data_IF_907113299497
#
_entry.id   IF_907113299497
#
_cell.length_a   1.000
_cell.length_b   1.000
_cell.length_c   1.000
_cell.angle_alpha   90.00
_cell.angle_beta   90.00
_cell.angle_gamma   90.00
#
_symmetry.space_group_name_H-M   'P 1'
#
loop_
_entity.id
_entity.type
_entity.pdbx_description
1 polymer ?
#
# COMPACT_ATOMS: atom_id res chain seq x y z
N UNK A 1 -0.32 0.10 2.71
CA UNK A 1 0.33 -1.20 2.73
C UNK A 1 1.54 -0.80 3.21
N UNK A 2 2.17 -1.61 4.31
CA UNK A 2 3.35 -1.63 4.31
C UNK A 2 3.91 -2.86 3.89
N UNK A 3 5.17 -2.96 2.72
CA UNK A 3 6.30 -4.41 2.46
C UNK A 3 7.27 -4.23 2.16
N UNK A 4 7.96 -5.21 3.20
CA UNK A 4 9.14 -5.14 3.54
C UNK A 4 10.25 -5.69 2.87
N UNK A 5 11.37 -5.54 3.06
CA UNK A 5 12.50 -5.92 1.55
C UNK A 5 13.70 -5.99 2.77
N UNK A 6 14.31 -7.13 2.29
CA UNK A 6 15.85 -7.01 3.11
C UNK A 6 16.70 -6.51 1.62
N UNK A 7 17.86 -5.96 2.66
CA UNK A 7 18.33 -5.00 1.96
C UNK A 7 18.17 -3.18 2.40
N UNK A 8 19.04 -2.32 1.24
CA UNK A 8 18.86 -1.28 0.95
C UNK A 8 17.89 -0.45 0.62
N UNK A 9 17.29 -0.62 -0.09
CA UNK A 9 16.30 -0.60 -1.04
C UNK A 9 15.69 -1.92 -1.87
N UNK A 10 14.15 -1.23 -2.31
CA UNK A 10 13.45 -2.37 -2.73
C UNK A 10 14.41 -2.63 -4.27
N UNK A 11 13.97 -4.17 -4.80
CA UNK A 11 14.43 -4.61 -6.10
C UNK A 11 13.86 -3.66 -7.11
N UNK A 12 14.50 -3.86 -8.55
CA UNK A 12 13.43 -3.54 -9.49
C UNK A 12 12.36 -3.65 -10.04
N UNK A 13 11.88 -4.63 -9.81
CA UNK A 13 10.28 -5.67 -9.84
C UNK A 13 9.27 -5.16 -9.15
N UNK A 14 9.35 -4.18 -7.87
CA UNK A 14 8.54 -3.66 -7.08
C UNK A 14 8.11 -2.60 -7.64
N UNK A 15 8.58 -1.39 -8.25
CA UNK A 15 7.90 -0.20 -9.23
C UNK A 15 7.23 -0.80 -10.20
N UNK A 16 7.28 -2.19 -10.78
CA UNK A 16 6.37 -2.82 -11.79
C UNK A 16 5.65 -3.21 -11.29
N UNK A 17 5.53 -3.76 -10.40
CA UNK A 17 4.33 -4.89 -9.81
C UNK A 17 3.66 -3.40 -9.47
N UNK A 18 3.84 -2.34 -8.85
CA UNK A 18 2.81 -1.24 -8.66
C UNK A 18 2.25 -0.50 -9.74
N UNK A 19 2.96 -0.53 -10.80
CA UNK A 19 2.28 0.05 -12.19
C UNK A 19 1.18 -1.18 -12.69
N UNK A 20 1.80 -2.09 -12.51
CA UNK A 20 0.96 -3.46 -13.55
C UNK A 20 -0.21 -2.98 -12.51
N UNK A 21 0.01 -3.34 -11.03
CA UNK A 21 -1.37 -3.45 -10.60
C UNK A 21 -2.78 -1.81 -10.50
N UNK A 22 -1.62 -0.24 -10.82
CA UNK A 22 -2.54 0.52 -11.01
C UNK A 22 -2.87 0.51 -12.40
N UNK A 23 -1.88 0.05 -13.52
CA UNK A 23 -2.84 -0.39 -14.80
C UNK A 23 -3.86 -1.33 -14.94
N UNK A 24 -4.18 -1.91 -14.02
CA UNK A 24 -4.92 -2.94 -14.38
C UNK A 24 -6.50 -2.62 -13.77
N UNK A 25 -6.58 -1.17 -12.95
CA UNK A 25 -7.55 -0.30 -13.04
C UNK A 25 -8.09 -0.82 -11.60
N UNK A 26 -7.62 -1.77 -10.84
CA UNK A 26 -7.92 -2.26 -9.60
C UNK A 26 -7.83 -1.13 -8.35
N UNK A 27 -7.02 -0.21 -8.36
CA UNK A 27 -6.21 0.49 -7.25
C UNK A 27 -6.08 1.73 -8.07
N UNK A 28 -6.45 2.94 -6.76
CA UNK A 28 -5.38 4.00 -7.94
C UNK A 28 -4.05 4.04 -6.55
N UNK A 29 -3.41 5.08 -6.96
CA UNK A 29 -2.19 5.32 -6.31
C UNK A 29 -1.83 6.19 -5.59
N UNK A 30 -2.10 6.40 -4.15
CA UNK A 30 -2.56 7.63 -3.93
C UNK A 30 -1.30 8.34 -3.25
N UNK A 31 -0.79 7.66 -2.83
CA UNK A 31 1.30 7.79 -2.42
C UNK A 31 2.02 6.86 -2.07
N UNK A 32 3.36 7.23 -2.25
CA UNK A 32 4.52 6.07 -1.90
C UNK A 32 5.78 6.98 -1.22
N UNK A 33 5.75 6.20 -0.46
CA UNK A 33 6.54 6.12 0.44
C UNK A 33 8.21 5.22 0.20
N UNK A 34 9.25 4.88 0.49
CA UNK A 34 10.28 4.22 0.71
C UNK A 34 11.08 4.51 2.26
N UNK A 35 11.02 3.63 3.08
CA UNK A 35 11.96 3.77 4.44
C UNK A 35 13.01 2.72 4.16
N UNK A 36 14.06 2.92 5.18
CA UNK A 36 15.03 2.36 5.40
C UNK A 36 15.36 2.51 6.33
N UNK A 37 15.72 1.35 7.40
CA UNK A 37 16.25 1.08 8.53
C UNK A 37 17.85 0.57 8.23
N UNK A 38 18.64 1.78 9.06
CA UNK A 38 20.01 1.74 8.99
C UNK A 38 20.75 0.37 9.96
N UNK A 39 22.04 0.37 9.88
CA UNK A 39 22.47 -1.14 10.70
C UNK A 39 22.47 0.09 11.65
N UNK A 40 22.44 0.88 11.93
CA UNK A 40 22.36 2.00 13.47
C UNK A 40 21.22 1.92 14.29
N UNK A 41 19.89 1.43 13.39
CA UNK A 41 18.50 1.76 13.73
C UNK A 41 17.83 2.67 13.80
N UNK A 42 18.82 4.14 12.66
CA UNK A 42 18.07 5.53 11.98
C UNK A 42 16.69 4.93 10.97
N UNK A 43 15.99 5.53 11.29
CA UNK A 43 14.77 5.48 10.21
C UNK A 43 15.04 6.33 9.17
N UNK A 44 15.18 6.46 7.73
CA UNK A 44 15.43 7.26 6.68
C UNK A 44 14.17 7.03 6.24
N UNK A 45 13.55 8.47 5.57
CA UNK A 45 12.08 8.68 4.59
C UNK A 45 12.21 9.18 3.66
N UNK A 46 11.68 8.37 2.13
CA UNK A 46 12.29 9.02 1.49
C UNK A 46 10.84 8.91 0.22
N UNK A 47 10.87 10.22 -0.01
CA UNK A 47 9.33 10.27 -0.45
C UNK A 47 9.52 9.71 -2.61
N UNK A 48 8.66 9.37 -2.60
CA UNK A 48 9.05 8.45 -3.94
C UNK A 48 9.35 10.14 -5.51
N UNK A 49 8.51 10.89 -5.16
CA UNK A 49 8.75 11.63 -5.75
C UNK A 49 10.05 12.46 -6.29
N UNK A 50 10.30 12.64 -4.86
CA UNK A 50 12.08 13.35 -4.39
C UNK A 50 13.13 11.91 -5.34
N UNK A 51 12.49 10.86 -5.82
CA UNK A 51 13.75 9.64 -6.34
C UNK A 51 13.36 9.95 -7.60
N UNK A 52 15.24 9.43 -8.43
CA UNK A 52 14.92 9.72 -10.14
C UNK A 52 13.79 8.70 -10.40
N UNK A 53 13.03 7.66 -9.95
CA UNK A 53 12.58 6.95 -11.01
C UNK A 53 10.71 7.33 -10.48
N UNK A 54 10.88 8.81 -10.63
CA UNK A 54 9.85 9.23 -9.90
C UNK A 54 8.64 10.04 -10.67
N UNK A 55 9.08 9.67 -12.38
CA UNK A 55 8.39 9.42 -13.85
C UNK A 55 8.01 8.34 -13.96
N UNK A 56 8.15 7.30 -13.09
CA UNK A 56 7.38 5.58 -13.23
C UNK A 56 5.85 5.77 -13.18
N UNK A 57 6.00 6.67 -11.94
CA UNK A 57 4.42 6.35 -11.27
C UNK A 57 3.62 7.85 -10.95
N UNK A 58 2.48 7.90 -11.27
CA UNK A 58 1.77 9.30 -10.99
C UNK A 58 1.07 8.90 -9.71
N UNK A 59 1.42 9.49 -8.94
CA UNK A 59 0.74 9.72 -7.28
C UNK A 59 -0.11 11.03 -7.44
N UNK A 60 -1.61 10.29 -6.83
CA UNK A 60 -2.55 11.09 -6.95
C UNK A 60 -2.60 11.90 -5.63
N UNK A 61 -2.26 12.00 -4.64
CA UNK A 61 -1.81 12.77 -3.26
C UNK A 61 -0.73 12.59 -2.56
N UNK A 62 -0.02 13.03 -3.40
CA UNK A 62 1.49 12.67 -3.30
C UNK A 62 1.69 13.73 -1.64
N UNK A 63 2.53 12.92 -0.49
CA UNK A 63 2.09 13.32 0.94
C UNK A 63 1.70 13.10 2.20
N UNK A 64 0.59 12.35 1.03
CA UNK A 64 -0.45 12.17 1.93
C UNK A 64 -0.04 11.10 3.01
N UNK A 65 0.78 10.05 2.99
CA UNK A 65 1.05 9.96 3.95
C UNK A 65 2.26 10.67 4.96
N UNK A 66 1.30 10.50 6.20
CA UNK A 66 2.74 11.32 7.53
C UNK A 66 3.59 10.36 7.55
N UNK A 67 4.11 11.77 8.27
CA UNK A 67 5.82 10.88 8.92
C UNK A 67 5.75 10.24 10.38
N UNK A 68 4.22 10.40 10.78
CA UNK A 68 3.85 9.73 11.84
C UNK A 68 3.45 8.28 11.65
N UNK A 69 2.59 8.23 10.32
CA UNK A 69 1.92 6.88 10.42
C UNK A 69 2.90 6.39 9.80
N UNK A 70 3.84 6.54 8.84
CA UNK A 70 5.15 6.11 8.06
C UNK A 70 6.27 5.37 9.22
N UNK A 71 6.30 6.22 10.28
CA UNK A 71 7.14 5.43 11.41
C UNK A 71 6.54 4.81 11.87
N UNK A 72 5.11 4.61 12.64
CA UNK A 72 4.73 3.37 13.20
C UNK A 72 4.52 2.65 12.57
N UNK A 73 3.91 2.00 11.00
CA UNK A 73 4.14 1.25 10.04
C UNK A 73 5.35 0.52 9.85
N UNK A 74 6.65 1.22 9.81
CA UNK A 74 7.65 1.00 10.18
C UNK A 74 8.54 0.33 11.47
N UNK A 75 7.57 0.53 12.26
CA UNK A 75 8.63 0.19 13.90
C UNK A 75 8.92 -1.11 13.94
N UNK A 76 8.60 -1.70 13.45
CA UNK A 76 9.04 -3.60 13.27
C UNK A 76 10.08 -3.82 12.20
N UNK A 77 10.66 -2.81 11.35
CA UNK A 77 11.34 -2.91 10.48
C UNK A 77 12.82 -3.21 11.01
N UNK A 78 13.61 -4.03 10.50
CA UNK A 78 14.68 -4.74 10.93
C UNK A 78 15.83 -3.82 10.34
N UNK A 79 17.05 -3.75 11.58
CA UNK A 79 18.12 -2.74 10.61
C UNK A 79 18.63 -3.79 9.56
N UNK A 80 19.25 -2.65 8.83
CA UNK A 80 18.95 -3.19 7.34
C UNK A 80 18.62 -3.38 6.15
N UNK A 81 17.19 -3.19 6.63
CA UNK A 81 16.55 -3.45 5.48
C UNK A 81 15.38 -1.97 5.12
N UNK A 82 14.83 -2.07 4.14
CA UNK A 82 13.49 -1.10 3.31
C UNK A 82 12.54 -1.72 3.37
N UNK A 83 11.49 -0.74 3.09
CA UNK A 83 10.38 -1.05 2.97
C UNK A 83 9.51 0.06 2.18
N UNK A 84 8.39 -0.44 1.32
CA UNK A 84 7.85 0.46 0.62
C UNK A 84 6.51 0.75 1.39
N UNK A 85 5.90 1.56 1.27
CA UNK A 85 4.66 2.24 1.81
C UNK A 85 4.12 2.91 1.00
N UNK A 86 2.57 2.13 0.64
CA UNK A 86 1.93 2.38 -0.28
C UNK A 86 0.37 2.87 0.43
N UNK A 87 -0.03 3.74 -0.15
CA UNK A 87 -1.13 4.49 0.35
C UNK A 87 -2.44 4.45 -1.21
N UNK A 88 -3.27 3.38 -1.15
CA UNK A 88 -4.05 3.09 -2.00
C UNK A 88 -5.14 3.43 -1.88
N UNK A 89 -6.13 3.58 -3.05
CA UNK A 89 -7.56 3.27 -2.68
C UNK A 89 -7.94 2.35 -3.69
N UNK A 90 -9.03 1.78 -3.02
CA UNK A 90 -9.88 0.50 -4.19
C UNK A 90 -10.84 0.86 -5.05
N UNK A 91 -10.07 1.07 -6.37
CA UNK A 91 -10.92 1.79 -7.81
C UNK A 91 -12.95 1.55 -7.74
N UNK A 92 -13.02 -0.02 -7.38
CA UNK A 92 -14.55 -0.32 -7.16
C UNK A 92 -15.34 -0.08 -5.98
N UNK A 93 -13.89 0.26 -5.07
CA UNK A 93 -14.79 0.60 -3.61
C UNK A 93 -15.60 2.06 -3.70
N UNK A 94 -14.77 2.39 -4.28
CA UNK A 94 -14.93 4.30 -4.42
C UNK A 94 -16.48 4.36 -5.53
N UNK A 95 -16.24 3.58 -6.75
CA UNK A 95 -17.83 3.36 -7.50
C UNK A 95 -18.90 2.60 -6.63
N UNK A 96 -18.53 1.70 -6.13
CA UNK A 96 -19.77 0.79 -5.62
C UNK A 96 -20.15 1.65 -4.13
N UNK A 97 -19.38 2.22 -3.38
CA UNK A 97 -20.09 3.35 -2.10
C UNK A 97 -20.56 4.47 -3.12
N UNK A 98 -19.89 5.30 -4.22
CA UNK A 98 -21.12 6.07 -4.30
C UNK A 98 -22.40 5.80 -5.40
N UNK A 99 -22.06 4.41 -5.96
CA UNK A 99 -23.55 4.01 -6.58
C UNK A 99 -24.09 3.58 -5.28
N UNK A 100 -24.05 3.39 -4.14
CA UNK A 100 -24.99 3.17 -2.63
C UNK A 100 -25.35 4.41 -2.12
N UNK A 101 -24.33 5.51 -2.14
CA UNK A 101 -24.90 6.84 -1.87
C UNK A 101 -26.39 7.55 -2.90
N UNK A 102 -25.80 7.03 -3.99
CA UNK A 102 -26.81 7.99 -4.96
C UNK A 102 -28.42 7.10 -4.86
N UNK A 103 -27.87 6.02 -4.51
CA UNK A 103 -29.47 5.17 -3.95
C UNK A 103 -30.27 5.15 -2.64
N UNK A 104 -29.21 6.32 -1.92
CA UNK A 104 -29.79 6.73 -0.69
C UNK A 104 -29.33 5.91 0.40
N UNK A 105 -28.02 4.97 0.02
CA UNK A 105 -27.96 4.22 1.45
C UNK A 105 -26.37 5.11 1.42
N UNK A 106 -25.81 4.27 2.84
CA UNK A 106 -24.24 4.72 2.79
C UNK A 106 -23.02 3.58 3.38
N UNK A 107 -22.08 3.55 4.03
CA UNK A 107 -21.23 2.52 3.81
C UNK A 107 -20.91 3.06 5.46
N UNK A 108 -21.30 2.37 6.51
CA UNK A 108 -21.24 2.62 8.04
C UNK A 108 -20.09 1.52 8.58
N UNK A 109 -19.43 0.85 7.86
CA UNK A 109 -18.37 -0.25 8.16
C UNK A 109 -18.07 -1.00 7.30
N UNK A 110 -16.55 -1.28 7.05
CA UNK A 110 -15.72 -2.61 6.16
C UNK A 110 -15.11 -3.42 7.06
N UNK A 111 -14.51 -4.17 6.63
CA UNK A 111 -13.78 -5.12 7.21
C UNK A 111 -13.06 -5.99 6.16
N UNK A 112 -11.69 -6.17 6.59
CA UNK A 112 -10.90 -6.89 5.39
C UNK A 112 -10.56 -8.41 5.47
N UNK A 113 -11.45 -9.36 5.27
CA UNK A 113 -10.92 -10.55 5.68
C UNK A 113 -9.38 -11.15 4.84
N UNK A 114 -8.41 -12.12 5.63
CA UNK A 114 -7.18 -12.26 5.05
C UNK A 114 -8.17 -13.25 3.94
N UNK A 115 -7.30 -13.72 2.89
CA UNK A 115 -7.55 -14.84 1.77
C UNK A 115 -7.41 -15.86 2.51
N UNK A 116 -6.19 -16.51 2.96
CA UNK A 116 -6.31 -17.75 4.00
C UNK A 116 -7.61 -18.37 4.87
N UNK A 117 -8.27 -17.21 5.15
CA UNK A 117 -9.32 -17.20 6.62
C UNK A 117 -10.51 -17.71 5.70
N UNK A 118 -10.58 -16.84 4.46
CA UNK A 118 -11.89 -17.30 3.34
C UNK A 118 -11.35 -18.77 2.91
N UNK A 119 -10.24 -18.76 2.25
CA UNK A 119 -10.10 -20.09 2.03
C UNK A 119 -10.59 -21.61 2.72
N UNK A 120 -10.07 -21.36 3.98
CA UNK A 120 -10.29 -22.15 4.92
C UNK A 120 -12.33 -22.39 5.60
N UNK A 121 -12.60 -21.03 5.35
CA UNK A 121 -14.19 -21.03 5.50
C UNK A 121 -14.94 -21.92 4.08
N UNK A 122 -14.65 -21.83 3.09
CA UNK A 122 -15.12 -22.47 1.54
C UNK A 122 -14.94 -23.67 1.65
N UNK A 123 -13.52 -24.30 2.04
CA UNK A 123 -12.80 -25.71 1.78
C UNK A 123 -14.26 -26.39 2.84
N UNK A 124 -14.05 -25.95 4.09
CA UNK A 124 -15.21 -26.43 5.57
C UNK A 124 -16.51 -26.31 4.65
N UNK A 125 -17.03 -25.99 3.82
CA UNK A 125 -18.67 -25.37 3.35
C UNK A 125 -18.66 -26.23 2.01
N UNK A 126 -17.81 -27.12 1.50
CA UNK A 126 -17.70 -27.13 0.12
C UNK A 126 -18.45 -28.69 0.19
N UNK A 127 -18.63 -29.77 1.99
CA UNK A 127 -18.91 -30.80 1.62
C UNK A 127 -20.38 -31.26 1.44
#
# INVERSE_FOLDING_TARGET
>A
YAIGFDGDHPGPGVLKAIDDLVKSGTVNLLDLVFVRRSEDGELDIIEFADTPDSDMLALELDGLAGEEDVTDLAADLPPGSSAAILVVELAWAKAFSQALYDAGGAVIGRETVPAPVVNLFLSENEN
#
